data_IF_103770929605
#
_entry.id   IF_103770929605
#
_cell.length_a   1.000
_cell.length_b   1.000
_cell.length_c   1.000
_cell.angle_alpha   90.00
_cell.angle_beta   90.00
_cell.angle_gamma   90.00
#
_symmetry.space_group_name_H-M   'P 1'
#
loop_
_entity.id
_entity.type
_entity.pdbx_description
1 polymer ?
#
# COMPACT_ATOMS: atom_id res chain seq x y z
N UNK A 1 -13.58 25.79 -25.60
CA UNK A 1 -13.76 25.00 -25.24
C UNK A 1 -12.72 24.96 -23.85
N UNK A 2 -12.83 24.99 -22.66
CA UNK A 2 -12.33 24.97 -21.31
C UNK A 2 -10.80 23.71 -21.61
N UNK A 3 -9.56 24.17 -22.07
CA UNK A 3 -8.54 23.11 -21.98
C UNK A 3 -8.32 22.77 -20.62
N UNK A 4 -9.04 21.84 -20.07
CA UNK A 4 -8.84 21.29 -18.66
C UNK A 4 -7.02 20.92 -19.00
N UNK A 5 -6.34 21.98 -18.40
CA UNK A 5 -5.17 21.52 -18.13
C UNK A 5 -4.69 20.39 -17.08
N UNK A 6 -4.74 19.38 -17.74
CA UNK A 6 -3.95 17.93 -16.54
C UNK A 6 -3.01 18.35 -15.58
N UNK A 7 -3.22 19.46 -14.94
CA UNK A 7 -2.45 19.41 -13.70
C UNK A 7 -2.12 18.96 -12.48
N UNK A 8 -1.24 17.88 -12.54
CA UNK A 8 -1.22 17.04 -11.52
C UNK A 8 -1.12 18.41 -10.09
N UNK A 9 -2.48 18.54 -9.49
CA UNK A 9 -2.10 19.15 -8.27
C UNK A 9 -1.61 18.82 -6.88
N UNK A 10 -1.20 17.59 -6.80
CA UNK A 10 -0.49 16.89 -5.50
C UNK A 10 0.65 16.63 -6.16
N UNK A 11 1.62 16.99 -5.55
CA UNK A 11 3.29 16.13 -5.24
C UNK A 11 3.58 15.00 -4.67
N UNK A 12 1.96 14.25 -3.86
CA UNK A 12 1.63 13.01 -3.63
C UNK A 12 0.03 12.96 -3.68
N UNK A 13 -0.59 11.84 -4.23
CA UNK A 13 -1.85 11.26 -4.10
C UNK A 13 -2.03 9.98 -3.62
N UNK A 14 -2.64 9.44 -2.81
CA UNK A 14 -2.92 7.70 -2.37
C UNK A 14 -4.10 7.86 -1.88
N UNK A 15 -4.72 6.46 -1.93
CA UNK A 15 -6.11 5.86 -1.74
C UNK A 15 -6.07 4.82 -0.15
N UNK A 16 -6.74 4.43 -0.12
CA UNK A 16 -7.21 3.23 0.99
C UNK A 16 -8.57 2.74 0.96
N UNK A 17 -8.70 1.59 0.46
CA UNK A 17 -9.98 0.85 0.57
C UNK A 17 -10.36 0.94 2.09
N UNK A 18 -12.02 0.84 2.35
CA UNK A 18 -12.40 0.74 3.93
C UNK A 18 -11.44 -0.44 4.86
N UNK A 19 -11.28 -1.51 4.21
CA UNK A 19 -9.95 -2.62 5.01
C UNK A 19 -8.96 -2.08 5.01
N UNK A 20 -8.17 -1.28 4.21
CA UNK A 20 -6.58 -0.85 4.72
C UNK A 20 -7.01 -0.11 6.12
N UNK A 21 -8.19 1.12 5.39
CA UNK A 21 -8.51 2.12 6.20
C UNK A 21 -8.35 1.82 7.91
N UNK A 22 -9.58 0.40 8.04
CA UNK A 22 -9.75 -0.39 9.17
C UNK A 22 -9.01 -0.96 9.79
N UNK A 23 -7.71 -1.40 9.46
CA UNK A 23 -5.89 -1.89 9.73
C UNK A 23 -5.49 -0.83 9.85
N UNK A 24 -5.10 0.16 9.41
CA UNK A 24 -4.34 1.41 9.97
C UNK A 24 -5.30 2.27 11.33
N UNK A 25 -6.21 1.99 11.35
CA UNK A 25 -6.87 2.62 12.50
C UNK A 25 -7.02 2.20 13.78
N UNK A 26 -7.18 0.57 13.65
CA UNK A 26 -6.85 -0.27 14.85
C UNK A 26 -5.63 0.12 15.37
N UNK A 27 -4.38 0.18 13.95
CA UNK A 27 -3.03 0.16 14.36
C UNK A 27 -2.14 1.10 15.43
N UNK A 28 -3.36 2.49 14.01
CA UNK A 28 -3.51 3.77 15.31
C UNK A 28 -3.64 3.82 16.97
N UNK A 29 -4.54 3.42 17.33
CA UNK A 29 -5.25 2.88 18.48
C UNK A 29 -4.38 2.22 19.42
N UNK A 30 -3.71 1.05 18.46
CA UNK A 30 -2.54 0.45 19.74
C UNK A 30 -1.23 0.98 20.09
N UNK A 31 -0.56 2.02 19.01
CA UNK A 31 0.51 2.86 18.56
C UNK A 31 0.23 4.51 18.97
N UNK A 32 -1.23 4.65 19.85
CA UNK A 32 -1.59 5.54 20.71
C UNK A 32 -0.53 6.41 22.12
N UNK A 33 0.61 6.24 21.98
CA UNK A 33 1.07 6.10 23.03
C UNK A 33 1.40 8.15 22.48
N UNK A 34 1.67 8.45 23.74
CA UNK A 34 1.39 9.78 24.39
C UNK A 34 2.25 10.87 23.77
N UNK A 35 3.76 10.11 23.17
CA UNK A 35 4.34 10.52 22.15
C UNK A 35 3.76 11.19 20.70
N UNK A 36 2.92 10.54 20.04
CA UNK A 36 3.04 10.96 19.32
C UNK A 36 1.84 12.18 18.58
N UNK A 37 0.70 12.55 19.72
CA UNK A 37 0.20 13.52 20.29
C UNK A 37 1.35 14.53 20.45
N UNK A 38 2.51 14.67 21.42
CA UNK A 38 3.36 15.44 21.39
C UNK A 38 4.36 16.24 20.28
N UNK A 39 4.36 15.05 19.19
CA UNK A 39 5.25 15.51 17.84
C UNK A 39 4.14 15.97 17.40
N UNK A 40 2.81 16.32 16.93
CA UNK A 40 1.62 16.98 16.57
C UNK A 40 2.00 18.29 17.04
N UNK A 41 1.47 17.88 18.37
CA UNK A 41 1.30 19.64 19.11
C UNK A 41 2.63 20.58 18.86
N UNK A 42 4.04 19.78 18.73
CA UNK A 42 5.25 20.52 18.57
C UNK A 42 5.47 20.88 16.93
N UNK A 43 5.05 20.38 16.21
CA UNK A 43 4.32 20.58 14.25
C UNK A 43 3.53 21.69 14.06
N UNK A 44 2.33 21.68 14.85
CA UNK A 44 1.03 22.13 14.47
C UNK A 44 0.66 23.38 15.76
N UNK A 45 1.13 23.78 16.71
CA UNK A 45 1.16 23.71 17.87
C UNK A 45 -0.26 23.81 18.71
N UNK A 46 -0.33 24.34 19.77
CA UNK A 46 -1.26 23.92 20.91
C UNK A 46 -2.73 23.76 20.35
N UNK A 47 -3.24 24.99 19.62
CA UNK A 47 -4.51 24.48 18.95
C UNK A 47 -4.32 23.51 17.31
N UNK A 48 -3.51 23.48 17.09
CA UNK A 48 -3.47 21.95 16.18
C UNK A 48 -3.50 20.89 16.83
N UNK A 49 -2.53 20.65 17.81
CA UNK A 49 -2.92 19.60 18.81
C UNK A 49 -4.79 18.77 19.35
N UNK A 50 -4.74 20.30 19.33
CA UNK A 50 -6.56 19.94 20.06
C UNK A 50 -7.46 19.80 19.32
N UNK A 51 -7.27 20.30 17.96
CA UNK A 51 -8.37 19.85 16.79
C UNK A 51 -8.31 18.40 16.64
N UNK A 52 -6.74 17.91 16.17
CA UNK A 52 -6.39 16.48 16.24
C UNK A 52 -7.23 16.02 17.74
N UNK A 53 -7.07 16.35 18.97
CA UNK A 53 -8.02 15.61 19.77
C UNK A 53 -9.60 15.66 19.70
N UNK A 54 -10.01 16.72 19.66
CA UNK A 54 -11.54 16.56 19.46
C UNK A 54 -12.29 15.85 18.36
N UNK A 55 -11.59 16.26 17.26
CA UNK A 55 -11.56 15.05 15.89
C UNK A 55 -12.04 13.77 16.35
N UNK A 56 -11.78 13.15 17.61
CA UNK A 56 -11.23 12.09 18.32
C UNK A 56 -11.10 10.79 17.31
N UNK A 57 -11.11 9.82 17.96
CA UNK A 57 -10.87 8.52 16.31
C UNK A 57 -11.40 8.50 15.44
N UNK A 58 -12.60 9.72 15.05
CA UNK A 58 -13.20 9.25 13.88
C UNK A 58 -13.36 9.97 12.67
N UNK A 59 -12.08 10.74 12.17
CA UNK A 59 -11.86 11.51 11.20
C UNK A 59 -12.13 10.70 10.18
N UNK A 60 -12.12 9.61 9.88
CA UNK A 60 -11.93 8.45 8.86
C UNK A 60 -13.65 7.84 8.59
N UNK A 61 -14.38 7.69 7.93
CA UNK A 61 -15.27 6.69 7.66
C UNK A 61 -14.71 5.39 7.12
N UNK A 62 -14.61 4.50 8.35
CA UNK A 62 -13.46 3.61 7.72
C UNK A 62 -14.73 2.48 6.94
N UNK A 63 -15.73 2.91 6.67
CA UNK A 63 -16.76 1.81 5.66
C UNK A 63 -16.81 2.75 3.94
N UNK A 64 -15.80 3.59 3.79
CA UNK A 64 -15.57 4.27 2.72
C UNK A 64 -14.24 4.35 2.05
N UNK A 65 -14.00 4.43 0.71
CA UNK A 65 -12.76 4.64 0.16
C UNK A 65 -12.73 5.79 0.70
N UNK A 66 -10.71 6.17 1.25
CA UNK A 66 -10.41 7.36 1.11
C UNK A 66 -9.31 7.44 0.03
N UNK A 67 -9.22 9.16 -0.07
CA UNK A 67 -8.30 9.97 -0.86
C UNK A 67 -7.92 10.97 -0.21
N UNK A 68 -6.27 10.73 -0.41
CA UNK A 68 -5.63 11.81 0.61
C UNK A 68 -4.46 12.64 -0.67
N UNK A 69 -4.51 13.68 -0.87
CA UNK A 69 -3.66 14.70 -1.89
C UNK A 69 -2.89 15.73 -0.72
N UNK A 70 -1.45 16.01 -1.38
CA UNK A 70 -0.39 16.25 -0.70
C UNK A 70 -0.40 17.57 -1.54
N UNK A 71 -0.66 18.59 -1.25
CA UNK A 71 0.16 19.95 -2.19
C UNK A 71 0.93 20.82 -1.64
N UNK A 72 1.83 20.97 -2.47
CA UNK A 72 3.03 21.75 -2.35
C UNK A 72 3.00 23.10 -3.41
N UNK A 73 3.25 24.35 -2.74
CA UNK A 73 3.52 25.44 -3.79
C UNK A 73 4.36 26.60 -3.00
N UNK A 74 5.03 27.33 -3.81
CA UNK A 74 6.17 28.20 -3.53
C UNK A 74 5.90 29.03 -2.78
N UNK A 75 4.24 29.79 -2.68
CA UNK A 75 3.69 30.36 -1.64
C UNK A 75 2.62 30.06 -1.32
N UNK A 76 1.85 30.40 -0.21
CA UNK A 76 0.34 30.48 0.76
C UNK A 76 -0.52 30.80 -0.02
N UNK A 77 -0.24 31.92 -1.33
CA UNK A 77 -1.59 32.53 -2.07
C UNK A 77 -1.66 31.14 -3.19
N UNK A 78 -0.63 30.78 -3.57
CA UNK A 78 -0.36 29.61 -5.31
C UNK A 78 -0.69 28.54 -4.27
N UNK A 79 -0.72 28.16 -3.05
CA UNK A 79 -1.26 26.59 -2.15
C UNK A 79 -2.44 26.79 -2.35
N UNK A 80 -3.28 28.12 -1.82
CA UNK A 80 -4.18 28.57 -1.11
C UNK A 80 -5.44 28.15 -2.65
N UNK A 81 -4.80 28.38 -3.97
CA UNK A 81 -5.10 28.34 -5.20
C UNK A 81 -5.17 27.52 -5.37
N UNK A 82 -4.59 26.01 -5.31
CA UNK A 82 -4.18 25.21 -5.73
C UNK A 82 -5.20 23.65 -4.94
N UNK A 83 -5.18 24.25 -3.38
CA UNK A 83 -6.34 23.98 -2.81
C UNK A 83 -7.70 23.71 -3.41
N UNK A 84 -7.86 25.14 -3.47
CA UNK A 84 -9.20 25.09 -3.47
C UNK A 84 -9.90 25.13 -5.42
N UNK A 85 -8.73 24.60 -6.47
CA UNK A 85 -9.01 23.65 -7.32
C UNK A 85 -9.21 22.57 -7.50
N UNK A 86 -8.54 21.72 -6.07
CA UNK A 86 -8.65 20.49 -5.85
C UNK A 86 -10.04 19.80 -5.09
N UNK A 87 -10.36 21.07 -4.26
CA UNK A 87 -11.76 20.79 -3.53
C UNK A 87 -12.70 21.05 -4.63
N UNK A 88 -12.57 22.28 -6.15
CA UNK A 88 -13.68 21.87 -7.23
C UNK A 88 -13.74 20.74 -8.41
N UNK A 89 -12.54 19.96 -8.26
CA UNK A 89 -12.60 18.81 -8.78
C UNK A 89 -13.41 17.27 -8.55
N UNK A 90 -13.21 17.62 -6.73
CA UNK A 90 -13.64 16.92 -6.15
C UNK A 90 -15.34 16.62 -5.37
N UNK A 91 -15.80 18.10 -5.62
CA UNK A 91 -16.88 18.47 -4.54
C UNK A 91 -18.24 17.48 -4.81
N UNK A 92 -18.41 16.84 -6.37
CA UNK A 92 -19.24 16.46 -6.74
C UNK A 92 -19.29 15.19 -6.00
N UNK A 93 -18.42 14.40 -5.46
CA UNK A 93 -18.77 12.68 -5.24
C UNK A 93 -17.77 12.52 -3.73
N UNK A 94 -16.97 13.21 -3.20
CA UNK A 94 -16.32 13.16 -1.85
C UNK A 94 -17.02 14.28 -0.79
N UNK A 95 -16.51 13.48 0.23
CA UNK A 95 -16.68 14.66 1.79
C UNK A 95 -14.95 15.03 2.03
N UNK A 96 -14.93 16.50 2.06
CA UNK A 96 -13.47 16.69 2.68
C UNK A 96 -13.60 16.24 4.06
N UNK A 97 -11.73 15.61 4.58
CA UNK A 97 -12.27 15.31 5.74
C UNK A 97 -10.46 15.76 6.14
N UNK A 98 -10.17 15.69 7.51
CA UNK A 98 -9.21 16.01 8.18
C UNK A 98 -8.24 15.09 7.58
N UNK A 99 -6.85 16.72 7.61
CA UNK A 99 -5.47 15.89 6.65
C UNK A 99 -4.72 15.60 7.59
N UNK A 100 -5.61 14.60 8.92
CA UNK A 100 -4.65 13.75 9.85
C UNK A 100 -3.63 12.60 9.47
N UNK A 101 -4.12 11.95 8.24
CA UNK A 101 -3.21 10.47 7.80
C UNK A 101 -1.95 11.60 7.00
N UNK A 102 -2.62 11.79 5.92
CA UNK A 102 -1.13 12.85 5.53
C UNK A 102 0.03 13.03 6.21
N UNK A 103 -0.94 13.92 7.35
CA UNK A 103 0.26 14.74 8.33
C UNK A 103 1.24 13.84 8.71
N UNK A 104 0.19 12.77 9.42
CA UNK A 104 1.14 11.87 10.47
C UNK A 104 2.02 11.21 9.32
N UNK A 105 1.50 10.44 8.38
CA UNK A 105 2.79 9.45 7.39
C UNK A 105 3.81 10.46 7.18
N UNK A 106 3.54 11.86 6.75
CA UNK A 106 4.57 12.68 6.38
C UNK A 106 5.80 13.05 7.73
N UNK A 107 5.45 13.23 8.66
CA UNK A 107 6.02 13.21 10.05
C UNK A 107 7.07 12.20 10.52
N UNK A 108 6.70 10.85 10.12
CA UNK A 108 7.26 9.74 10.26
C UNK A 108 8.11 9.02 9.16
N UNK A 109 8.38 9.01 8.11
CA UNK A 109 8.52 8.65 7.00
C UNK A 109 9.42 7.36 6.97
N UNK A 110 9.81 7.01 8.07
CA UNK A 110 10.53 6.20 8.35
C UNK A 110 10.12 4.93 9.82
N UNK A 111 9.25 4.56 9.58
CA UNK A 111 8.64 4.13 10.23
C UNK A 111 9.05 2.45 10.62
N UNK A 112 9.13 2.16 12.15
CA UNK A 112 9.64 0.95 11.87
C UNK A 112 8.97 -0.47 11.48
N UNK A 113 9.36 -1.50 11.06
CA UNK A 113 8.64 -2.64 10.12
C UNK A 113 7.46 -3.79 11.09
N UNK A 114 6.88 -3.05 11.85
CA UNK A 114 5.78 -3.51 12.67
C UNK A 114 4.55 -3.62 11.77
N UNK A 115 4.23 -3.25 10.69
CA UNK A 115 3.70 -3.33 9.71
C UNK A 115 3.79 -4.65 8.57
N UNK A 116 4.47 -5.28 9.17
CA UNK A 116 5.02 -7.06 8.48
C UNK A 116 3.90 -7.58 9.27
N UNK A 117 3.55 -7.13 10.56
CA UNK A 117 1.76 -7.81 11.02
C UNK A 117 1.18 -7.14 11.20
N UNK A 118 -0.43 -7.73 10.80
CA UNK A 118 -1.49 -7.15 11.17
C UNK A 118 -1.78 -6.56 12.93
N UNK A 119 -2.85 -5.39 12.89
CA UNK A 119 -3.13 -5.01 14.26
C UNK A 119 -3.25 -5.94 15.48
N UNK A 120 -3.60 -7.23 15.24
CA UNK A 120 -3.85 -8.04 15.91
C UNK A 120 -2.86 -9.33 15.85
N UNK A 121 -1.58 -8.97 14.97
CA UNK A 121 -0.92 -10.11 14.71
C UNK A 121 -1.21 -10.87 13.68
N UNK A 122 -1.95 -10.89 12.38
CA UNK A 122 -2.23 -11.24 11.43
C UNK A 122 -0.76 -10.93 10.37
N UNK A 123 -0.40 -12.05 9.89
CA UNK A 123 0.63 -12.35 8.91
C UNK A 123 0.00 -11.06 7.38
N UNK A 124 0.57 -10.22 7.13
CA UNK A 124 0.32 -8.83 6.26
C UNK A 124 1.40 -9.13 5.09
N UNK A 125 0.85 -9.32 3.81
CA UNK A 125 1.78 -9.04 2.45
C UNK A 125 0.83 -8.19 1.47
N UNK A 126 1.90 -7.66 0.87
CA UNK A 126 1.25 -6.80 -0.28
C UNK A 126 1.77 -7.64 -1.39
N UNK A 127 0.87 -6.98 -2.42
CA UNK A 127 1.47 -7.75 -4.42
C UNK A 127 1.21 -6.07 -5.04
N UNK A 128 1.87 -5.53 -5.38
CA UNK A 128 1.43 -4.72 -6.26
C UNK A 128 1.96 -4.45 -7.76
N UNK A 129 1.23 -3.32 -8.93
CA UNK A 129 1.42 -3.14 -10.17
C UNK A 129 1.46 -2.05 -10.17
N UNK A 130 2.43 -1.15 -11.11
CA UNK A 130 2.07 -0.27 -11.95
C UNK A 130 1.81 0.14 -13.57
N UNK A 131 0.21 0.24 -13.28
CA UNK A 131 -0.30 0.49 -14.77
C UNK A 131 -0.46 1.69 -15.49
N UNK A 132 -0.73 2.16 -16.56
CA UNK A 132 -0.92 3.20 -16.74
C UNK A 132 -2.49 3.64 -16.43
N UNK A 133 -2.97 5.37 -16.43
CA UNK A 133 -3.67 5.76 -16.14
C UNK A 133 -4.92 5.48 -17.00
N UNK A 134 -4.92 4.93 -18.18
CA UNK A 134 -6.03 4.56 -18.74
C UNK A 134 -6.33 2.53 -18.33
N UNK A 135 -5.66 2.28 -18.03
CA UNK A 135 -5.74 0.67 -17.76
C UNK A 135 -6.46 0.48 -16.27
N UNK A 136 -6.29 1.69 -15.39
CA UNK A 136 -6.18 1.48 -13.70
C UNK A 136 -7.68 1.29 -13.61
N UNK A 137 -8.94 1.81 -13.94
CA UNK A 137 -10.10 1.59 -13.46
C UNK A 137 -10.47 -0.14 -13.79
N UNK A 138 -10.63 -0.66 -15.61
CA UNK A 138 -10.25 -2.09 -15.32
C UNK A 138 -9.75 -3.03 -14.92
N UNK A 139 -8.23 -2.55 -14.43
CA UNK A 139 -7.07 -3.77 -13.82
C UNK A 139 -8.02 -3.41 -12.42
N UNK A 140 -8.72 -2.44 -12.03
CA UNK A 140 -8.78 -2.36 -10.59
C UNK A 140 -10.18 -3.34 -10.48
N UNK A 141 -11.20 -3.37 -11.22
CA UNK A 141 -12.02 -3.98 -11.64
C UNK A 141 -12.10 -5.65 -11.79
N UNK A 142 -10.94 -5.89 -12.19
CA UNK A 142 -10.78 -7.38 -12.40
C UNK A 142 -9.81 -7.99 -11.12
N UNK A 143 -9.49 -7.33 -10.36
CA UNK A 143 -8.91 -7.88 -8.95
C UNK A 143 -10.25 -7.93 -8.22
N UNK A 144 -10.94 -6.92 -7.94
CA UNK A 144 -12.15 -6.92 -7.34
C UNK A 144 -12.92 -8.35 -7.85
N UNK A 145 -13.54 -8.53 -9.42
CA UNK A 145 -13.71 -10.08 -9.20
C UNK A 145 -12.97 -11.17 -9.29
N UNK A 146 -11.53 -10.92 -9.23
CA UNK A 146 -11.05 -12.54 -8.59
C UNK A 146 -11.31 -12.01 -7.32
N UNK A 147 -11.57 -11.25 -6.19
CA UNK A 147 -11.82 -11.39 -4.55
C UNK A 147 -13.13 -11.99 -4.43
N UNK A 148 -13.68 -11.34 -5.27
CA UNK A 148 -15.42 -11.99 -5.37
C UNK A 148 -15.52 -12.89 -5.49
N UNK A 149 -14.99 -13.51 -6.72
CA UNK A 149 -15.07 -14.90 -7.01
C UNK A 149 -14.82 -15.95 -5.66
N UNK A 150 -14.00 -15.38 -4.70
CA UNK A 150 -13.02 -16.29 -3.82
C UNK A 150 -13.50 -16.20 -2.54
N UNK A 151 -14.33 -15.46 -2.27
CA UNK A 151 -15.26 -14.48 -1.27
C UNK A 151 -15.57 -15.73 -0.34
N UNK A 152 -16.33 -16.87 -0.48
CA UNK A 152 -16.92 -17.76 0.32
C UNK A 152 -15.68 -18.64 0.70
N UNK A 153 -14.18 -19.11 0.41
CA UNK A 153 -12.63 -19.45 0.84
C UNK A 153 -12.60 -18.21 1.74
N UNK A 154 -12.56 -17.37 1.05
CA UNK A 154 -11.79 -15.82 2.20
C UNK A 154 -12.42 -15.97 3.27
N UNK A 155 -13.64 -15.73 3.38
CA UNK A 155 -14.34 -15.97 4.45
C UNK A 155 -13.95 -17.07 5.36
N UNK A 156 -14.42 -18.52 4.99
CA UNK A 156 -13.84 -19.61 6.04
C UNK A 156 -12.28 -19.83 6.35
N UNK A 157 -11.40 -18.89 6.04
CA UNK A 157 -10.07 -18.66 6.30
C UNK A 157 -9.86 -17.39 6.93
N UNK A 158 -10.97 -16.98 7.48
CA UNK A 158 -10.72 -15.38 8.06
C UNK A 158 -9.58 -14.73 7.07
N UNK A 159 -9.41 -15.14 5.59
CA UNK A 159 -8.72 -13.53 5.26
C UNK A 159 -9.36 -12.60 5.08
N UNK A 160 -8.57 -11.42 5.07
CA UNK A 160 -9.15 -10.15 4.73
C UNK A 160 -8.02 -9.59 3.34
N UNK A 161 -8.67 -8.85 2.30
CA UNK A 161 -8.05 -8.25 1.20
C UNK A 161 -8.47 -6.76 1.25
N UNK A 162 -7.59 -6.40 1.07
CA UNK A 162 -7.91 -4.67 0.86
C UNK A 162 -6.84 -4.20 -0.29
N UNK A 163 -6.81 -2.52 -0.49
CA UNK A 163 -6.09 -1.95 -1.24
C UNK A 163 -5.39 -0.96 -0.98
N UNK A 164 -4.20 -0.35 -1.26
CA UNK A 164 -3.20 0.57 -1.27
C UNK A 164 -3.16 1.00 -3.05
N UNK A 165 -3.75 2.21 -3.03
CA UNK A 165 -3.36 2.57 -4.79
C UNK A 165 -2.98 4.44 -4.68
N UNK A 166 -2.13 4.53 -5.55
CA UNK A 166 -1.46 6.10 -5.69
C UNK A 166 -0.76 6.36 -6.85
N UNK A 167 -0.69 7.18 -7.12
CA UNK A 167 -0.70 8.15 -8.18
C UNK A 167 0.66 7.76 -8.27
N UNK A 168 1.51 7.48 -9.69
CA UNK A 168 3.43 7.69 -9.63
C UNK A 168 3.42 8.88 -10.62
N UNK A 169 3.37 10.38 -10.08
CA UNK A 169 3.50 11.50 -10.47
C UNK A 169 2.17 11.69 -11.54
N UNK A 170 2.36 12.15 -12.54
CA UNK A 170 1.13 12.30 -13.81
C UNK A 170 1.30 10.89 -15.09
N UNK A 171 2.02 10.04 -14.60
CA UNK A 171 2.13 8.94 -15.48
C UNK A 171 1.58 7.67 -15.51
N UNK A 172 1.65 7.15 -14.56
CA UNK A 172 0.69 5.89 -13.56
C UNK A 172 -0.10 5.70 -12.45
N UNK A 173 -0.54 4.49 -12.21
CA UNK A 173 -1.08 4.32 -10.94
C UNK A 173 -0.63 3.16 -10.65
N UNK A 174 -0.58 3.10 -9.31
CA UNK A 174 0.05 1.78 -8.72
C UNK A 174 -1.62 1.68 -7.81
N UNK A 175 -1.54 0.24 -8.16
CA UNK A 175 -2.87 -0.73 -7.39
C UNK A 175 -1.86 -1.94 -7.04
N UNK A 176 -2.10 -1.77 -5.49
CA UNK A 176 -1.72 -2.58 -4.94
C UNK A 176 -2.56 -3.66 -3.49
N UNK A 177 -3.11 -4.68 -4.18
CA UNK A 177 -4.11 -5.49 -3.02
C UNK A 177 -3.18 -5.93 -1.89
N UNK A 178 -3.69 -5.69 -0.89
CA UNK A 178 -3.25 -6.62 0.27
C UNK A 178 -3.99 -7.37 1.14
N UNK A 179 -2.79 -8.00 2.07
CA UNK A 179 -3.47 -9.40 2.22
C UNK A 179 -3.26 -9.65 3.73
N UNK A 180 -4.39 -10.06 4.76
CA UNK A 180 -4.36 -10.22 6.14
C UNK A 180 -4.83 -11.91 6.42
N UNK A 181 -4.05 -12.72 7.10
CA UNK A 181 -5.02 -13.67 7.61
C UNK A 181 -4.08 -14.24 8.79
N UNK A 182 -4.71 -15.21 9.67
CA UNK A 182 -4.24 -15.41 10.78
C UNK A 182 -3.66 -16.59 10.67
N UNK A 183 -1.75 -16.85 10.79
CA UNK A 183 -0.97 -18.03 10.82
C UNK A 183 0.03 -17.50 12.12
N UNK A 184 1.18 -18.64 11.56
CA UNK A 184 2.06 -18.55 12.86
C UNK A 184 2.90 -17.46 12.34
N UNK A 185 3.89 -16.09 13.44
CA UNK A 185 4.89 -15.90 13.14
C UNK A 185 5.95 -16.36 12.42
N UNK A 186 6.85 -15.77 11.63
CA UNK A 186 7.83 -16.60 10.71
C UNK A 186 9.19 -15.85 11.80
N UNK A 187 10.21 -16.91 11.59
CA UNK A 187 11.86 -16.10 12.37
C UNK A 187 11.58 -14.39 11.81
N UNK A 188 11.54 -14.58 10.56
CA UNK A 188 11.53 -13.05 9.79
C UNK A 188 11.29 -11.83 10.76
N UNK A 189 9.76 -12.40 11.35
CA UNK A 189 8.95 -11.19 11.48
C UNK A 189 9.70 -11.04 13.15
N UNK A 190 10.23 -12.46 13.93
CA UNK A 190 10.19 -12.41 15.36
C UNK A 190 11.93 -11.51 15.22
N UNK A 191 12.70 -11.39 14.10
CA UNK A 191 14.24 -10.83 14.28
C UNK A 191 13.40 -9.12 13.78
N UNK A 192 12.75 -8.96 13.25
CA UNK A 192 12.39 -7.90 12.33
C UNK A 192 11.72 -6.93 13.42
N UNK A 193 10.00 -7.35 13.67
CA UNK A 193 9.11 -6.37 14.37
C UNK A 193 10.24 -6.45 15.20
N UNK A 194 9.45 -5.09 15.88
CA UNK A 194 10.33 -4.64 17.36
C UNK A 194 9.52 -5.37 18.65
N UNK A 195 10.54 -5.81 19.76
CA UNK A 195 9.85 -6.64 20.50
C UNK A 195 8.84 -5.93 21.42
N UNK A 196 8.95 -4.82 21.74
CA UNK A 196 7.77 -4.86 22.19
C UNK A 196 6.39 -4.31 21.69
N UNK A 197 6.28 -4.31 20.46
CA UNK A 197 5.33 -4.77 19.45
C UNK A 197 4.57 -6.13 19.53
N UNK A 198 6.12 -7.10 19.41
CA UNK A 198 5.22 -8.48 19.39
C UNK A 198 5.25 -9.12 20.59
N UNK A 199 4.70 -8.31 21.77
CA UNK A 199 3.81 -8.40 22.95
C UNK A 199 2.76 -7.97 22.89
N UNK A 200 2.48 -7.00 22.00
CA UNK A 200 0.87 -6.10 22.01
C UNK A 200 0.50 -7.09 21.45
N UNK A 201 0.50 -7.95 20.46
CA UNK A 201 0.04 -8.50 19.26
C UNK A 201 -0.17 -10.18 19.60
N UNK A 202 -1.37 -10.89 18.93
CA UNK A 202 -1.61 -12.27 19.29
C UNK A 202 0.00 -12.96 17.68
N UNK A 203 0.59 -14.29 18.92
CA UNK A 203 0.70 -15.27 17.58
C UNK A 203 -0.51 -16.43 17.46
N UNK A 204 -0.69 -16.27 16.22
CA UNK A 204 -1.17 -17.52 15.57
C UNK A 204 -0.82 -18.29 15.69
N UNK A 205 -1.47 -19.78 15.91
CA UNK A 205 -1.06 -21.12 15.12
C UNK A 205 -1.31 -21.15 14.18
N UNK A 206 -0.20 -21.96 13.32
CA UNK A 206 -0.05 -22.11 11.72
C UNK A 206 -1.15 -22.77 11.03
N UNK A 207 -1.40 -22.28 10.05
CA UNK A 207 -3.00 -21.59 9.43
C UNK A 207 -2.57 -22.32 7.67
N UNK A 208 -1.79 -23.68 7.51
CA UNK A 208 -1.41 -23.95 5.89
C UNK A 208 -2.27 -23.49 4.78
N UNK A 209 -3.66 -23.62 4.82
CA UNK A 209 -4.79 -23.63 4.27
C UNK A 209 -4.78 -22.25 3.79
N UNK A 210 -4.93 -21.42 4.86
CA UNK A 210 -4.64 -19.86 4.66
C UNK A 210 -3.59 -19.46 4.14
N UNK A 211 -2.37 -19.65 4.22
CA UNK A 211 -1.09 -19.57 3.90
C UNK A 211 -0.98 -20.00 2.33
N UNK A 212 -1.70 -20.86 1.56
CA UNK A 212 -1.53 -21.48 0.33
C UNK A 212 -2.88 -20.77 -0.87
N UNK A 213 -3.84 -20.40 0.37
CA UNK A 213 -4.36 -19.50 -0.09
C UNK A 213 -4.32 -18.33 -0.85
N UNK A 214 -3.63 -17.46 0.17
CA UNK A 214 -3.22 -16.19 0.07
C UNK A 214 -2.21 -16.46 -1.11
N UNK A 215 -0.95 -17.22 -1.20
CA UNK A 215 -0.19 -17.28 -2.29
C UNK A 215 -0.52 -17.98 -3.29
N UNK A 216 -1.49 -18.48 -3.98
CA UNK A 216 -2.42 -18.52 -4.57
C UNK A 216 -3.38 -17.13 -4.96
N UNK A 217 -3.58 -16.74 -4.62
CA UNK A 217 -4.36 -14.95 -4.97
C UNK A 217 -3.33 -14.39 -5.23
N UNK A 218 -2.66 -13.82 -4.54
CA UNK A 218 -1.29 -13.29 -4.87
C UNK A 218 -0.67 -13.25 -5.98
N UNK A 219 -0.51 -14.46 -6.73
CA UNK A 219 -0.32 -15.04 -7.92
C UNK A 219 -1.25 -14.60 -9.01
N UNK A 220 -2.13 -15.01 -8.74
CA UNK A 220 -3.60 -14.66 -9.82
C UNK A 220 -3.69 -13.56 -9.66
N UNK A 221 -3.50 -12.34 -8.82
CA UNK A 221 -3.46 -10.81 -8.89
C UNK A 221 -2.37 -10.31 -9.51
N UNK A 222 -1.46 -10.63 -9.22
CA UNK A 222 -0.09 -10.41 -10.11
C UNK A 222 0.18 -10.62 -11.43
N UNK A 223 -0.60 -12.04 -12.07
CA UNK A 223 -1.06 -12.22 -13.21
C UNK A 223 -1.84 -10.97 -14.11
N UNK A 224 -3.26 -10.64 -13.42
CA UNK A 224 -3.72 -10.12 -13.80
C UNK A 224 -3.18 -8.40 -14.16
N UNK A 225 -2.09 -8.18 -13.46
CA UNK A 225 -1.25 -6.35 -13.21
C UNK A 225 -0.02 -6.71 -14.31
N UNK A 226 0.51 -8.00 -14.39
CA UNK A 226 1.19 -8.31 -15.82
C UNK A 226 0.66 -7.90 -17.17
N UNK A 227 -0.86 -9.17 -17.37
CA UNK A 227 -1.59 -9.24 -18.52
C UNK A 227 -2.12 -7.45 -18.61
N UNK A 228 -2.20 -6.51 -17.55
CA UNK A 228 -2.35 -5.30 -18.03
C UNK A 228 -1.45 -4.61 -18.61
N UNK A 229 0.08 -4.91 -18.69
CA UNK A 229 1.02 -4.10 -18.72
C UNK A 229 1.82 -3.64 -17.34
N UNK A 230 1.41 -3.94 -16.47
CA UNK A 230 1.63 -3.74 -15.33
C UNK A 230 3.31 -4.26 -14.91
N UNK A 231 3.65 -3.11 -14.06
CA UNK A 231 5.46 -2.99 -13.67
C UNK A 231 5.71 -3.01 -12.02
N UNK A 232 6.28 -2.78 -11.55
CA UNK A 232 6.90 -3.66 -10.17
C UNK A 232 8.24 -3.27 -9.83
N UNK A 233 8.15 -2.08 -8.16
CA UNK A 233 9.52 -2.08 -7.81
C UNK A 233 10.03 -2.79 -7.30
N UNK A 234 9.97 -4.06 -6.89
CA UNK A 234 10.53 -5.39 -6.51
C UNK A 234 10.70 -6.55 -6.87
N UNK A 235 11.13 -6.85 -7.82
CA UNK A 235 11.12 -8.53 -8.51
C UNK A 235 11.02 -9.62 -7.51
N UNK A 236 12.14 -9.91 -7.51
CA UNK A 236 12.13 -10.74 -6.59
C UNK A 236 12.20 -12.12 -6.95
N UNK A 237 12.05 -13.19 -6.33
CA UNK A 237 11.83 -14.58 -7.07
C UNK A 237 10.05 -14.57 -7.21
N UNK A 238 8.99 -13.74 -7.18
CA UNK A 238 7.89 -13.88 -6.82
C UNK A 238 7.31 -12.81 -8.21
N UNK A 239 7.86 -12.39 -8.57
CA UNK A 239 6.88 -11.50 -10.17
C UNK A 239 7.71 -12.23 -11.08
N UNK A 240 6.94 -13.08 -12.58
CA UNK A 240 7.97 -13.42 -13.50
C UNK A 240 8.39 -12.61 -14.79
N UNK A 241 9.49 -12.28 -14.44
CA UNK A 241 10.67 -11.08 -14.77
C UNK A 241 10.70 -11.69 -16.21
N UNK A 242 10.90 -12.83 -16.50
CA UNK A 242 11.49 -13.39 -17.33
C UNK A 242 10.43 -13.58 -18.82
N UNK A 243 9.35 -13.45 -18.29
CA UNK A 243 8.05 -13.73 -19.03
C UNK A 243 7.85 -12.51 -19.40
N UNK A 244 7.76 -12.83 -21.46
CA UNK A 244 7.77 -11.37 -21.75
C UNK A 244 8.81 -11.11 -22.07
N UNK A 245 10.22 -10.50 -21.84
CA UNK A 245 11.37 -10.42 -22.03
C UNK A 245 12.02 -10.50 -23.66
N UNK A 246 12.49 -9.85 -24.19
CA UNK A 246 13.12 -10.02 -25.22
C UNK A 246 14.20 -10.74 -25.25
N UNK A 247 14.13 -12.35 -26.02
CA UNK A 247 14.98 -13.19 -25.88
C UNK A 247 16.79 -12.52 -25.74
N UNK A 248 17.31 -11.54 -26.55
CA UNK A 248 18.66 -10.88 -26.81
C UNK A 248 18.49 -10.48 -25.62
N UNK A 249 18.14 -9.09 -24.54
CA UNK A 249 17.87 -8.90 -23.20
C UNK A 249 17.95 -9.71 -22.39
N UNK A 250 17.66 -11.12 -22.53
CA UNK A 250 17.52 -11.89 -21.34
C UNK A 250 18.92 -12.73 -21.62
N UNK A 251 19.69 -12.96 -22.53
CA UNK A 251 20.74 -13.19 -23.00
C UNK A 251 22.02 -12.61 -22.66
N UNK A 252 21.59 -11.28 -22.53
CA UNK A 252 23.03 -10.22 -21.91
C UNK A 252 22.80 -10.37 -20.27
N UNK A 253 21.32 -10.34 -19.56
CA UNK A 253 21.62 -10.56 -18.44
C UNK A 253 21.81 -11.90 -17.80
N UNK A 254 21.96 -13.06 -18.77
CA UNK A 254 22.56 -14.35 -18.40
C UNK A 254 23.93 -14.28 -18.42
N UNK A 255 24.47 -13.36 -19.50
CA UNK A 255 26.15 -13.68 -19.94
C UNK A 255 26.07 -12.71 -18.42
N UNK A 256 26.01 -11.78 -18.15
CA UNK A 256 26.66 -11.27 -16.97
C UNK A 256 26.61 -11.55 -15.52
N UNK A 257 25.48 -12.84 -15.57
CA UNK A 257 24.95 -13.61 -14.45
C UNK A 257 26.26 -14.82 -14.12
N UNK A 258 26.60 -15.39 -15.39
CA UNK A 258 27.77 -16.21 -16.13
C UNK A 258 28.82 -15.57 -15.45
N UNK A 259 29.12 -14.91 -16.01
CA UNK A 259 30.50 -13.81 -15.54
C UNK A 259 30.78 -13.29 -13.99
N UNK A 260 29.55 -12.94 -13.59
CA UNK A 260 29.98 -12.50 -11.99
C UNK A 260 29.84 -13.69 -10.70
N UNK A 261 28.80 -14.80 -11.54
CA UNK A 261 28.26 -16.36 -10.53
C UNK A 261 28.30 -16.95 -11.28
N UNK A 262 29.46 -17.43 -11.55
CA UNK A 262 29.13 -18.54 -12.40
C UNK A 262 29.11 -20.45 -11.42
N UNK A 263 29.29 -20.13 -10.04
CA UNK A 263 28.33 -21.10 -9.09
C UNK A 263 26.85 -20.37 -8.91
N UNK A 264 26.41 -19.84 -9.06
CA UNK A 264 25.05 -19.35 -9.14
C UNK A 264 24.64 -19.30 -7.58
N UNK A 265 26.00 -18.82 -6.80
CA UNK A 265 25.62 -18.82 -5.61
C UNK A 265 24.59 -17.91 -4.60
N UNK A 266 24.91 -16.73 -5.20
CA UNK A 266 24.20 -14.64 -5.33
C UNK A 266 22.76 -15.12 -5.19
N UNK A 267 21.89 -15.29 -4.21
CA UNK A 267 20.43 -15.46 -4.51
C UNK A 267 20.29 -15.81 -5.51
N UNK A 268 20.20 -17.44 -5.96
CA UNK A 268 19.62 -18.44 -6.48
C UNK A 268 17.92 -17.94 -6.83
N UNK A 269 17.36 -17.89 -8.05
CA UNK A 269 15.71 -17.61 -8.72
C UNK A 269 15.62 -16.26 -8.64
N UNK A 270 16.23 -15.39 -8.48
CA UNK A 270 16.06 -14.09 -8.23
C UNK A 270 16.19 -13.56 -10.04
N UNK A 271 14.79 -12.83 -10.17
CA UNK A 271 14.48 -12.34 -11.76
C UNK A 271 14.88 -13.58 -12.22
N UNK A 272 14.33 -14.99 -11.95
CA UNK A 272 14.11 -16.16 -12.54
C UNK A 272 15.35 -16.81 -13.11
N UNK A 273 16.56 -16.00 -12.94
CA UNK A 273 18.02 -16.81 -12.99
C UNK A 273 18.06 -18.33 -12.44
N UNK A 274 18.49 -19.18 -13.27
CA UNK A 274 19.01 -20.66 -13.06
C UNK A 274 20.82 -20.43 -12.16
#
# INVERSE_FOLDING_TARGET
MPTHRSGNFGSRSFGFDPVLAQMRMQRASLMADVKTLGQVIKSQGILGGLKVVASGRRFLDVNKFSMHLCIEADSSAELAQRMDAARQLCSAHVQEIENAIPTVLRSQPFTPPNNMLGPKGERWVPVHGIVPHSKAVDTFVELEALFSSERGTLQRLQIETGYLVTTIAASAFLIEPVFYWQDAQSDYHQRMVEPEYLKRVQNFPENLAAREMVDALKRKAADILRDAGGTHFQLGKFYRYREGRNPAQLALLDAIRAALDPKGQMNPGALGTR
#
